data_IF_016585006241
#
_entry.id   IF_016585006241
#
_cell.length_a   1.000
_cell.length_b   1.000
_cell.length_c   1.000
_cell.angle_alpha   90.00
_cell.angle_beta   90.00
_cell.angle_gamma   90.00
#
_symmetry.space_group_name_H-M   'P 1'
#
loop_
_entity.id
_entity.type
_entity.pdbx_description
1 polymer ?
#
# COMPACT_ATOMS: atom_id res chain seq x y z
N UNK A 1 -16.69 -15.77 5.28
CA UNK A 1 -15.97 -16.22 3.95
C UNK A 1 -14.57 -15.21 4.01
N UNK A 2 -13.76 -15.15 2.76
CA UNK A 2 -12.44 -14.74 3.14
C UNK A 2 -12.71 -13.05 2.62
N UNK A 3 -13.10 -12.19 3.63
CA UNK A 3 -12.93 -10.79 3.23
C UNK A 3 -11.41 -9.73 2.87
N UNK A 4 -11.52 -9.56 2.01
CA UNK A 4 -9.83 -8.19 1.44
C UNK A 4 -10.50 -7.01 1.33
N UNK A 5 -9.98 -6.07 2.12
CA UNK A 5 -10.53 -4.52 1.89
C UNK A 5 -9.27 -3.90 1.49
N UNK A 6 -9.72 -2.90 0.84
CA UNK A 6 -8.89 -1.80 -0.11
C UNK A 6 -8.06 -0.86 0.84
N UNK A 7 -7.37 -0.74 1.46
CA UNK A 7 -5.97 0.22 2.09
C UNK A 7 -5.29 1.26 1.35
N UNK A 8 -5.96 1.82 0.48
CA UNK A 8 -4.63 2.43 -0.26
C UNK A 8 -4.54 3.65 -0.09
N UNK A 9 -3.26 4.99 0.71
CA UNK A 9 -3.46 6.40 1.26
C UNK A 9 -1.85 6.63 0.31
N UNK A 10 -1.36 7.80 0.27
CA UNK A 10 -0.18 7.92 0.06
C UNK A 10 1.12 8.36 1.06
N UNK A 11 0.59 8.01 2.38
CA UNK A 11 1.25 7.59 3.60
C UNK A 11 1.60 6.11 4.06
N UNK A 12 2.88 6.07 4.69
CA UNK A 12 2.72 4.72 5.41
C UNK A 12 1.87 5.19 6.82
N UNK A 13 1.54 6.29 7.57
CA UNK A 13 0.36 6.42 8.27
C UNK A 13 -1.01 6.24 8.01
N UNK A 14 -1.25 6.86 6.76
CA UNK A 14 -2.87 6.87 6.37
C UNK A 14 -2.79 5.42 5.71
N UNK A 15 -2.06 4.58 5.11
CA UNK A 15 -2.10 3.37 5.12
C UNK A 15 -2.42 2.56 6.00
N UNK A 16 -1.35 2.71 7.36
CA UNK A 16 -1.67 2.03 8.07
C UNK A 16 -2.92 2.30 9.01
N UNK A 17 -3.31 3.10 9.09
CA UNK A 17 -4.91 3.82 10.06
C UNK A 17 -6.05 2.82 8.90
N UNK A 18 -6.10 2.85 7.77
CA UNK A 18 -7.10 2.30 6.95
C UNK A 18 -7.12 0.73 7.34
N UNK A 19 -6.09 0.27 7.17
CA UNK A 19 -5.79 -1.47 7.86
C UNK A 19 -5.82 -1.71 8.95
N UNK A 20 -5.55 -0.84 10.03
CA UNK A 20 -6.29 -1.30 11.50
C UNK A 20 -7.82 -0.69 11.27
N UNK A 21 -8.38 0.07 10.52
CA UNK A 21 -10.15 -0.31 10.41
C UNK A 21 -10.59 -1.50 9.78
N UNK A 22 -10.02 -1.59 8.82
CA UNK A 22 -10.42 -2.85 8.08
C UNK A 22 -10.29 -4.12 8.94
N UNK A 23 -8.67 -4.27 9.70
CA UNK A 23 -9.29 -5.26 10.44
C UNK A 23 -9.90 -5.45 11.85
N UNK A 24 -10.20 -4.25 12.23
CA UNK A 24 -11.43 -4.28 12.93
C UNK A 24 -12.81 -4.60 12.13
N UNK A 25 -12.90 -4.26 11.50
CA UNK A 25 -14.45 -4.85 11.00
C UNK A 25 -14.24 -6.02 10.47
N UNK A 26 -12.93 -6.36 10.55
CA UNK A 26 -13.63 -8.19 10.21
C UNK A 26 -12.64 -8.36 8.68
N UNK A 27 -11.82 -7.84 8.11
CA UNK A 27 -11.41 -8.40 7.04
C UNK A 27 -9.41 -8.43 7.75
N UNK A 28 -9.65 -9.84 6.36
CA UNK A 28 -8.57 -10.73 6.94
C UNK A 28 -7.15 -10.34 6.15
N UNK A 29 -7.20 -9.58 4.64
CA UNK A 29 -5.72 -9.09 3.78
C UNK A 29 -6.76 -7.71 3.65
N UNK A 30 -5.41 -7.29 3.35
CA UNK A 30 -5.34 -5.42 3.16
C UNK A 30 -4.71 -5.54 1.46
N UNK A 31 -5.49 -4.60 0.98
CA UNK A 31 -5.16 -4.27 -0.56
C UNK A 31 -4.43 -2.89 -0.85
N UNK A 32 -3.16 -2.79 -0.82
CA UNK A 32 -2.58 -1.73 -1.27
C UNK A 32 -1.62 -1.37 -2.79
N UNK A 33 -1.92 -0.35 -3.32
CA UNK A 33 -1.25 0.31 -4.33
C UNK A 33 0.09 1.07 -3.50
N UNK A 34 1.04 1.12 -4.76
CA UNK A 34 2.14 2.05 -4.68
C UNK A 34 1.98 3.53 -4.49
N UNK A 35 2.54 4.40 -3.43
CA UNK A 35 1.95 5.74 -3.04
C UNK A 35 2.70 6.57 -4.45
N UNK A 36 1.49 6.58 -4.97
CA UNK A 36 1.99 7.23 -6.66
C UNK A 36 1.85 8.85 -6.88
N UNK A 37 1.22 9.51 -6.08
CA UNK A 37 0.60 11.17 -6.28
C UNK A 37 2.23 12.09 -6.18
N UNK A 38 2.42 11.46 -4.88
CA UNK A 38 4.08 12.29 -5.25
C UNK A 38 5.49 11.72 -5.08
N UNK A 39 5.18 10.59 -6.26
CA UNK A 39 6.89 10.28 -6.94
C UNK A 39 7.13 10.31 -7.88
N UNK A 40 5.73 11.21 -8.59
CA UNK A 40 6.50 12.00 -9.89
C UNK A 40 7.98 12.78 -9.55
N UNK A 41 7.96 13.49 -8.69
CA UNK A 41 9.20 14.24 -8.32
C UNK A 41 10.35 13.06 -7.05
N UNK A 42 10.16 12.08 -7.13
CA UNK A 42 11.24 11.71 -6.44
C UNK A 42 12.21 11.27 -7.46
N UNK A 43 13.32 11.45 -6.81
CA UNK A 43 15.06 10.73 -7.71
C UNK A 43 15.37 9.33 -7.18
N UNK A 44 14.63 8.46 -6.54
CA UNK A 44 14.89 7.39 -6.18
C UNK A 44 13.34 6.45 -5.87
N UNK A 45 12.88 6.17 -6.72
CA UNK A 45 11.04 5.91 -6.83
C UNK A 45 11.12 4.04 -6.80
N UNK A 46 11.82 3.53 -6.80
CA UNK A 46 11.99 1.98 -6.18
C UNK A 46 11.92 1.77 -5.09
N UNK A 47 13.33 2.81 -4.57
CA UNK A 47 13.45 2.44 -2.95
C UNK A 47 12.69 3.07 -2.12
N UNK A 48 11.75 4.39 -2.59
CA UNK A 48 10.46 4.30 -1.75
C UNK A 48 9.13 3.63 -1.66
N UNK A 49 9.15 3.34 -2.73
CA UNK A 49 8.17 1.74 -2.78
C UNK A 49 8.83 1.06 -1.90
N UNK A 50 9.59 0.60 -1.79
CA UNK A 50 10.68 -0.58 -0.81
C UNK A 50 10.27 -0.31 0.32
N UNK A 51 10.28 0.52 0.44
CA UNK A 51 10.42 1.30 2.18
C UNK A 51 9.13 1.75 2.49
N UNK A 52 8.31 2.08 1.50
CA UNK A 52 6.79 1.97 2.62
C UNK A 52 6.27 0.81 2.10
N UNK A 53 6.27 0.00 1.15
CA UNK A 53 5.93 -1.48 1.67
C UNK A 53 6.12 -2.39 2.67
N UNK A 54 7.76 -2.40 2.99
CA UNK A 54 8.64 -2.67 4.16
C UNK A 54 7.64 -2.33 5.59
N UNK A 55 7.56 -0.73 5.61
CA UNK A 55 7.19 -0.07 6.94
C UNK A 55 5.79 -0.06 7.31
N UNK A 56 5.04 -0.69 6.21
CA UNK A 56 3.49 -1.35 6.18
C UNK A 56 3.51 -2.37 6.37
N UNK A 57 4.62 -3.30 5.83
CA UNK A 57 4.32 -4.46 6.10
C UNK A 57 4.24 -4.80 7.61
N UNK A 58 5.56 -4.11 7.74
CA UNK A 58 6.06 -4.45 9.98
C UNK A 58 5.44 -4.04 10.63
N UNK A 59 4.08 -3.33 10.45
CA UNK A 59 3.43 -2.63 11.46
C UNK A 59 1.88 -3.00 11.51
N UNK A 60 1.42 -3.92 10.20
CA UNK A 60 0.22 -3.86 9.57
C UNK A 60 -0.27 -5.40 10.45
N UNK A 61 -1.73 -5.06 10.99
CA UNK A 61 -2.07 -6.12 12.11
C UNK A 61 -2.95 -7.50 11.14
N UNK A 62 -2.79 -7.34 10.24
CA UNK A 62 -2.83 -8.06 9.07
C UNK A 62 -2.14 -8.42 7.51
N UNK A 63 -2.04 -9.66 7.19
CA UNK A 63 -1.35 -9.25 5.73
C UNK A 63 -1.93 -8.30 4.90
N UNK A 64 -0.82 -7.93 4.32
CA UNK A 64 -1.05 -7.04 2.89
C UNK A 64 -0.67 -7.50 1.76
N UNK A 65 -1.29 -7.69 0.47
CA UNK A 65 -0.80 -7.66 -0.45
C UNK A 65 -1.18 -6.34 -1.85
N UNK A 66 0.05 -6.36 -2.37
CA UNK A 66 0.67 -5.51 -3.19
C UNK A 66 -0.26 -5.88 -4.32
N UNK A 67 -0.72 -4.43 -4.64
CA UNK A 67 -1.84 -4.04 -5.70
C UNK A 67 -0.76 -3.27 -6.72
N UNK A 68 -0.73 -4.07 -8.28
CA UNK A 68 0.42 -3.26 -8.93
C UNK A 68 -0.84 -3.01 -10.28
N UNK A 69 -0.77 -1.25 -10.38
CA UNK A 69 -2.18 -1.32 -11.53
C UNK A 69 -1.21 0.55 -11.74
N UNK A 70 -0.51 0.04 -12.67
CA UNK A 70 0.16 1.11 -13.49
C UNK A 70 -0.90 2.08 -13.85
N UNK A 71 -1.70 1.93 -14.52
CA UNK A 71 -2.79 2.72 -15.24
C UNK A 71 -3.39 3.50 -14.57
N UNK A 72 -3.26 3.48 -13.02
CA UNK A 72 -4.01 4.53 -12.13
C UNK A 72 -3.11 4.94 -11.24
N UNK A 73 -1.61 4.82 -11.41
CA UNK A 73 -0.46 4.64 -10.04
C UNK A 73 0.88 5.77 -11.09
N UNK A 74 0.14 6.34 -12.11
CA UNK A 74 1.12 7.01 -13.15
C UNK A 74 1.98 6.29 -13.24
N UNK A 75 1.82 5.26 -13.98
CA UNK A 75 2.65 4.01 -14.71
C UNK A 75 3.89 3.58 -13.82
N UNK A 76 3.29 4.01 -12.79
CA UNK A 76 4.35 3.18 -11.85
C UNK A 76 4.29 1.74 -11.97
N UNK A 77 5.23 1.11 -12.05
CA UNK A 77 5.11 -0.39 -11.97
C UNK A 77 6.48 -0.60 -11.16
N UNK A 78 5.94 -1.83 -10.00
CA UNK A 78 6.60 -2.40 -8.67
C UNK A 78 7.23 -3.09 -9.11
N UNK A 79 7.30 -3.94 -10.55
CA UNK A 79 8.39 -5.04 -11.10
C UNK A 79 9.77 -4.08 -10.91
N UNK A 80 9.92 -2.80 -11.36
CA UNK A 80 11.14 -2.45 -11.69
C UNK A 80 11.83 -1.67 -10.45
#
# INVERSE_FOLDING_TARGET
>A
AKLIAGCSQESVRGTLHLIEQAANSGAEYAMVLPPSYFLAWASCRSDVIYSFYTKVADKSPIPIIIYNFPGVTQQMDTTQ
#
